data_IF_549478791375
#
_entry.id   IF_549478791375
#
_cell.length_a   1.000
_cell.length_b   1.000
_cell.length_c   1.000
_cell.angle_alpha   90.00
_cell.angle_beta   90.00
_cell.angle_gamma   90.00
#
_symmetry.space_group_name_H-M   'P 1'
#
loop_
_entity.id
_entity.type
_entity.pdbx_description
1 polymer ?
#
# COMPACT_ATOMS: atom_id res chain seq x y z
N UNK A 1 17.42 -17.83 47.40
CA UNK A 1 17.64 -16.54 47.42
C UNK A 1 16.90 -16.50 45.71
N UNK A 2 16.23 -15.98 45.51
CA UNK A 2 15.64 -15.73 44.11
C UNK A 2 15.72 -14.46 43.49
N UNK A 3 16.74 -13.65 42.99
CA UNK A 3 16.56 -12.33 42.92
C UNK A 3 15.79 -11.47 41.99
N UNK A 4 14.61 -11.32 42.26
CA UNK A 4 13.59 -10.21 41.41
C UNK A 4 14.32 -9.03 40.78
N UNK A 5 14.40 -9.53 39.68
CA UNK A 5 14.58 -8.28 38.42
C UNK A 5 13.37 -7.75 38.12
N UNK A 6 13.86 -6.25 38.79
CA UNK A 6 12.94 -5.50 38.70
C UNK A 6 13.12 -5.04 37.62
N UNK A 7 11.20 -5.48 36.98
CA UNK A 7 10.80 -4.24 35.83
C UNK A 7 11.32 -3.47 34.88
N UNK A 8 11.47 -3.79 33.90
CA UNK A 8 11.40 -2.82 32.60
C UNK A 8 10.24 -3.41 31.48
N UNK A 9 8.94 -2.93 31.89
CA UNK A 9 7.99 -2.89 30.74
C UNK A 9 8.04 -1.41 30.15
N UNK A 10 9.48 -1.71 30.00
CA UNK A 10 9.65 -0.31 29.00
C UNK A 10 8.26 -0.53 27.65
N UNK A 11 7.13 0.70 27.92
CA UNK A 11 5.95 0.47 26.73
C UNK A 11 6.68 1.25 25.89
N UNK A 12 7.71 0.34 25.28
CA UNK A 12 8.12 0.88 23.73
C UNK A 12 6.88 0.98 22.62
N UNK A 13 6.00 2.16 22.83
CA UNK A 13 5.56 2.70 21.66
C UNK A 13 6.78 3.15 20.80
N UNK A 14 6.34 1.89 19.77
CA UNK A 14 7.22 2.08 18.47
C UNK A 14 6.88 3.24 17.92
N UNK A 15 7.63 4.31 17.91
CA UNK A 15 7.46 5.44 17.38
C UNK A 15 7.37 5.17 15.95
N UNK A 16 6.69 4.41 15.39
CA UNK A 16 7.19 4.41 13.87
C UNK A 16 7.11 6.00 13.49
N UNK A 17 8.54 5.93 13.43
CA UNK A 17 8.95 6.98 12.61
C UNK A 17 8.66 7.28 11.21
N UNK A 18 7.86 8.47 10.73
CA UNK A 18 7.60 8.14 9.08
C UNK A 18 8.89 8.05 8.44
N UNK A 19 9.03 7.29 7.72
CA UNK A 19 9.68 6.94 6.25
C UNK A 19 9.84 8.61 5.85
N UNK A 20 12.00 8.35 5.96
CA UNK A 20 12.11 9.93 5.17
C UNK A 20 12.71 9.81 3.96
N UNK A 21 12.02 10.50 2.66
CA UNK A 21 11.93 10.46 1.33
C UNK A 21 12.83 11.57 0.88
N UNK A 22 13.64 11.16 0.00
CA UNK A 22 14.25 12.06 -0.12
C UNK A 22 13.97 12.69 -1.78
N UNK A 23 13.19 14.08 -1.74
CA UNK A 23 12.94 14.93 -2.60
C UNK A 23 14.01 15.39 -3.49
N UNK A 24 14.69 14.85 -4.89
CA UNK A 24 15.47 15.81 -5.40
C UNK A 24 15.46 16.98 -5.99
N UNK A 25 14.06 17.60 -6.28
CA UNK A 25 13.37 18.68 -6.88
C UNK A 25 13.61 19.54 -5.53
N UNK A 26 13.42 19.47 -4.46
CA UNK A 26 13.32 19.63 -3.55
C UNK A 26 14.23 20.06 -2.69
N UNK A 27 15.04 19.14 -3.31
CA UNK A 27 16.59 18.75 -2.35
C UNK A 27 16.69 18.97 -0.79
N UNK A 28 15.41 18.49 -0.27
CA UNK A 28 15.51 18.07 0.95
C UNK A 28 14.96 17.08 1.10
N UNK A 29 14.41 15.94 2.58
CA UNK A 29 14.28 15.01 2.84
C UNK A 29 12.20 15.35 3.10
N UNK A 30 11.82 14.48 3.01
CA UNK A 30 10.30 15.09 3.53
C UNK A 30 10.44 14.08 4.10
N UNK A 31 8.74 13.68 5.14
CA UNK A 31 8.27 12.93 5.73
C UNK A 31 6.98 12.64 5.23
N UNK A 32 6.16 13.53 4.96
CA UNK A 32 5.03 13.41 4.19
C UNK A 32 4.95 13.46 2.34
N UNK A 33 4.57 12.66 2.17
CA UNK A 33 4.66 11.91 0.42
C UNK A 33 3.52 12.40 -0.04
N UNK A 34 3.16 12.52 -1.22
CA UNK A 34 1.97 12.68 -2.02
C UNK A 34 1.97 11.60 -2.94
N UNK A 35 0.89 10.86 -2.88
CA UNK A 35 0.62 9.48 -3.53
C UNK A 35 -0.07 10.53 -4.98
N UNK A 36 0.70 10.20 -6.42
CA UNK A 36 -0.27 10.51 -7.28
C UNK A 36 -0.16 9.42 -8.07
N UNK A 37 -1.40 9.23 -8.96
CA UNK A 37 -1.12 8.11 -10.24
C UNK A 37 -0.43 9.03 -11.29
N UNK A 38 0.20 7.48 -11.74
CA UNK A 38 1.15 7.49 -12.87
C UNK A 38 0.51 6.24 -13.46
N UNK A 39 -0.72 6.04 -14.18
CA UNK A 39 -1.43 5.09 -14.55
C UNK A 39 -1.61 5.08 -15.93
N UNK A 40 -1.01 3.42 -16.37
CA UNK A 40 -0.43 2.81 -17.47
C UNK A 40 -1.93 1.91 -17.74
N UNK A 41 -3.19 2.82 -18.86
CA UNK A 41 -4.19 1.97 -19.48
C UNK A 41 -4.11 1.45 -20.43
N UNK A 42 -4.15 0.18 -20.95
CA UNK A 42 -4.82 -0.98 -21.88
C UNK A 42 -5.81 -0.38 -22.38
N UNK A 43 -6.53 -0.18 -23.43
CA UNK A 43 -7.51 0.02 -24.09
C UNK A 43 -7.80 -0.78 -25.37
N UNK A 44 -8.93 -1.84 -25.07
CA UNK A 44 -8.98 -2.79 -26.40
C UNK A 44 -11.01 -1.94 -26.50
N UNK A 45 -11.06 -2.56 -27.75
CA UNK A 45 -12.74 -2.90 -28.38
C UNK A 45 -13.04 -3.92 -29.27
N UNK A 46 -13.94 -3.69 -30.12
CA UNK A 46 -14.56 -4.93 -30.31
C UNK A 46 -13.89 -4.97 -32.12
N UNK A 47 -12.90 -4.18 -32.49
CA UNK A 47 -11.94 -3.97 -33.78
C UNK A 47 -10.69 -4.63 -33.37
N UNK A 48 -10.35 -5.56 -32.26
CA UNK A 48 -9.54 -6.05 -31.72
C UNK A 48 -8.36 -5.46 -32.12
N UNK A 49 -8.42 -3.90 -31.97
CA UNK A 49 -7.43 -2.79 -31.71
C UNK A 49 -6.47 -2.86 -30.23
N UNK A 50 -5.71 -2.55 -29.45
CA UNK A 50 -5.44 -2.24 -28.58
C UNK A 50 -4.43 -0.70 -28.87
N UNK A 51 -4.87 -0.02 -27.73
CA UNK A 51 -4.41 1.09 -27.48
C UNK A 51 -3.11 1.18 -26.35
N UNK A 52 -2.67 2.18 -26.09
CA UNK A 52 -2.28 2.45 -24.68
C UNK A 52 -2.03 3.71 -24.11
N UNK A 53 -2.66 4.08 -23.27
CA UNK A 53 -2.53 5.63 -22.72
C UNK A 53 -1.72 5.94 -21.43
N UNK A 54 -1.37 7.00 -21.01
CA UNK A 54 -0.80 7.62 -19.70
C UNK A 54 -2.03 8.09 -19.02
N UNK A 55 -2.29 7.84 -18.21
CA UNK A 55 -3.40 9.25 -16.91
C UNK A 55 -2.76 9.29 -15.80
N UNK A 56 -2.60 10.82 -15.94
CA UNK A 56 -2.67 11.29 -14.78
C UNK A 56 -3.38 11.57 -13.89
N UNK A 57 -2.54 12.10 -12.78
CA UNK A 57 -3.55 11.96 -11.04
C UNK A 57 -5.10 12.41 -11.48
N UNK A 58 -5.44 13.42 -11.83
CA UNK A 58 -6.92 13.73 -12.36
C UNK A 58 -7.68 12.60 -12.79
N UNK A 59 -7.10 12.55 -13.82
CA UNK A 59 -7.98 11.59 -15.07
C UNK A 59 -7.97 10.42 -14.67
N UNK A 60 -6.75 9.63 -13.77
CA UNK A 60 -6.47 8.28 -13.13
C UNK A 60 -7.61 8.44 -12.05
N UNK A 61 -7.86 9.52 -10.84
CA UNK A 61 -8.58 9.45 -9.74
C UNK A 61 -10.28 9.19 -10.13
N UNK A 62 -10.45 10.18 -11.40
CA UNK A 62 -11.91 9.83 -12.35
C UNK A 62 -12.09 8.87 -12.41
N UNK A 63 -11.47 8.20 -12.89
CA UNK A 63 -11.52 6.42 -13.85
C UNK A 63 -11.77 5.39 -12.34
N UNK A 64 -10.57 5.64 -11.83
CA UNK A 64 -10.27 4.57 -10.89
C UNK A 64 -11.52 5.21 -9.18
N UNK A 65 -11.69 6.44 -9.41
CA UNK A 65 -12.94 7.07 -8.15
C UNK A 65 -12.39 6.88 -7.08
N UNK A 66 -11.14 6.54 -6.88
CA UNK A 66 -10.29 6.69 -5.46
C UNK A 66 -9.06 7.16 -5.79
N UNK A 67 -8.77 8.18 -4.41
CA UNK A 67 -7.11 9.35 -4.33
C UNK A 67 -6.28 7.71 -4.12
N UNK A 68 -5.04 8.16 -5.06
CA UNK A 68 -4.40 7.37 -5.36
C UNK A 68 -3.83 6.48 -3.64
N UNK A 69 -3.73 7.64 -2.86
CA UNK A 69 -3.20 7.20 -0.87
C UNK A 69 -3.87 6.34 -0.67
N UNK A 70 -4.85 5.84 -0.39
CA UNK A 70 -5.83 4.62 -0.15
C UNK A 70 -5.97 3.72 -0.97
N UNK A 71 -5.61 2.95 -2.17
CA UNK A 71 -5.13 2.21 -2.93
C UNK A 71 -3.11 1.65 -1.99
N UNK A 72 -2.81 2.85 -1.70
CA UNK A 72 -1.30 2.39 -1.29
C UNK A 72 -1.07 1.88 0.31
N UNK A 73 -2.22 2.35 0.55
CA UNK A 73 -2.88 1.88 2.16
C UNK A 73 -3.46 0.27 2.35
N UNK A 74 -4.11 0.07 1.23
CA UNK A 74 -4.77 -1.45 0.66
C UNK A 74 -3.69 -2.00 0.40
N UNK A 75 -2.49 -1.79 -0.58
CA UNK A 75 -1.52 -2.67 -0.72
C UNK A 75 -0.66 -2.90 0.15
N UNK A 76 -0.76 -1.77 1.63
CA UNK A 76 0.01 -2.63 2.43
C UNK A 76 -0.34 -3.54 3.44
N UNK A 77 -1.75 -3.46 3.65
CA UNK A 77 -2.35 -4.68 4.09
C UNK A 77 -1.80 -6.35 3.94
N UNK A 78 -1.42 -6.76 4.64
CA UNK A 78 -1.38 -8.55 4.47
C UNK A 78 -2.33 -9.05 4.11
N UNK A 79 -2.56 -9.54 3.07
CA UNK A 79 -3.70 -10.41 2.42
C UNK A 79 -3.97 -11.78 3.58
N UNK A 80 -4.43 -11.69 4.16
CA UNK A 80 -4.88 -12.92 4.99
C UNK A 80 -5.60 -13.34 4.58
N UNK A 81 -5.51 -14.46 3.46
CA UNK A 81 -5.41 -15.76 2.75
C UNK A 81 -6.37 -17.15 3.89
N UNK A 82 -7.21 -17.09 4.06
CA UNK A 82 -7.74 -17.75 4.77
C UNK A 82 -8.22 -19.34 4.55
N UNK A 83 -7.42 -20.15 3.53
CA UNK A 83 -7.37 -21.65 3.43
C UNK A 83 -8.51 -22.37 3.92
N UNK A 84 -9.42 -22.30 3.71
CA UNK A 84 -10.68 -23.36 4.62
C UNK A 84 -10.29 -24.70 3.89
N UNK A 85 -9.22 -25.44 5.16
CA UNK A 85 -9.03 -26.59 4.53
C UNK A 85 -10.38 -27.54 4.86
N UNK A 86 -11.88 -27.73 3.84
CA UNK A 86 -12.88 -28.59 4.48
C UNK A 86 -12.34 -29.90 4.20
N UNK A 87 -11.62 -30.58 4.79
CA UNK A 87 -11.18 -31.53 4.17
C UNK A 87 -12.67 -32.97 4.32
N UNK A 88 -12.78 -33.59 2.90
CA UNK A 88 -13.87 -34.08 2.74
C UNK A 88 -13.60 -35.75 3.68
N UNK A 89 -14.22 -35.86 4.74
CA UNK A 89 -14.14 -37.03 4.94
C UNK A 89 -15.05 -37.82 3.26
N UNK A 90 -14.28 -38.46 2.46
CA UNK A 90 -14.72 -39.99 2.18
C UNK A 90 -15.50 -40.65 2.78
N UNK A 91 -16.51 -41.44 2.47
CA UNK A 91 -17.66 -42.30 3.05
C UNK A 91 -16.45 -43.55 3.63
#
# INVERSE_FOLDING_TARGET
MVRQVDGFEGNVQHLQQNPLYNCKTCKKDVQHVIHCYYLVVRISDESKGEDKVLLFNNIAEKLIRRPAFELVQEAAQPHVVIFNNYESEED
#
